data_IF_979684988935
#
_entry.id   IF_979684988935
#
_cell.length_a   1.000
_cell.length_b   1.000
_cell.length_c   1.000
_cell.angle_alpha   90.00
_cell.angle_beta   90.00
_cell.angle_gamma   90.00
#
_symmetry.space_group_name_H-M   'P 1'
#
loop_
_entity.id
_entity.type
_entity.pdbx_description
1 polymer ?
#
# COMPACT_ATOMS: atom_id res chain seq x y z
N UNK A 1 -5.55 10.75 11.78
CA UNK A 1 -4.27 10.65 10.62
C UNK A 1 -4.63 9.14 10.46
N UNK A 2 -4.06 8.37 9.47
CA UNK A 2 -4.18 6.90 9.23
C UNK A 2 -2.81 6.95 9.90
N UNK A 3 -2.67 5.48 10.19
CA UNK A 3 -1.10 5.06 10.14
C UNK A 3 -0.25 5.09 8.80
N UNK A 4 0.69 5.31 8.82
CA UNK A 4 1.47 5.19 7.11
C UNK A 4 2.43 4.01 7.05
N UNK A 5 1.73 3.18 5.95
CA UNK A 5 2.69 1.68 6.03
C UNK A 5 3.70 2.20 4.49
N UNK A 6 4.99 2.14 5.42
CA UNK A 6 6.12 2.51 4.74
C UNK A 6 6.06 1.26 3.59
N UNK A 7 6.15 1.47 1.99
CA UNK A 7 7.13 0.32 1.15
C UNK A 7 7.93 1.06 -0.20
N UNK A 8 8.55 0.20 -0.07
CA UNK A 8 9.82 -0.15 -1.21
C UNK A 8 9.14 -1.23 -2.57
N UNK A 9 8.50 -0.57 -3.64
CA UNK A 9 7.94 -1.34 -4.78
C UNK A 9 9.37 -1.47 -5.85
N UNK A 10 9.61 -2.48 -6.06
CA UNK A 10 10.26 -3.11 -7.56
C UNK A 10 9.49 -3.25 -8.49
N UNK A 11 9.16 -2.68 -9.66
CA UNK A 11 8.57 -3.39 -10.91
C UNK A 11 9.42 -3.56 -12.59
N UNK A 12 9.06 -4.93 -12.64
CA UNK A 12 9.67 -5.58 -14.02
C UNK A 12 8.99 -5.67 -15.04
N UNK A 13 8.93 -5.02 -16.60
CA UNK A 13 7.95 -6.04 -17.29
C UNK A 13 8.76 -6.32 -18.86
N UNK A 14 8.60 -6.91 -19.67
CA UNK A 14 9.00 -7.49 -20.95
C UNK A 14 8.87 -5.86 -21.93
N UNK A 15 7.73 -5.47 -21.76
CA UNK A 15 7.42 -3.88 -22.68
C UNK A 15 8.01 -2.38 -21.78
N UNK A 16 8.68 -1.94 -22.07
CA UNK A 16 9.45 -0.77 -21.54
C UNK A 16 8.12 0.29 -21.17
N UNK A 17 7.69 0.06 -22.14
CA UNK A 17 6.18 1.04 -22.56
C UNK A 17 5.64 0.84 -21.52
N UNK A 18 5.40 0.10 -20.51
CA UNK A 18 4.92 -0.25 -19.61
C UNK A 18 5.06 0.13 -17.76
N UNK A 19 6.76 0.21 -18.07
CA UNK A 19 7.35 0.48 -16.90
C UNK A 19 7.21 2.33 -17.10
N UNK A 20 7.22 2.66 -18.01
CA UNK A 20 6.93 4.12 -18.66
C UNK A 20 5.69 4.46 -18.44
N UNK A 21 4.78 3.93 -18.38
CA UNK A 21 3.00 4.74 -18.14
C UNK A 21 3.29 4.03 -16.61
N UNK A 22 3.91 3.02 -16.01
CA UNK A 22 3.91 3.05 -14.01
C UNK A 22 4.43 4.37 -13.94
N UNK A 23 5.63 4.96 -14.22
CA UNK A 23 6.76 5.86 -13.69
C UNK A 23 5.85 7.31 -13.65
N UNK A 24 4.96 7.23 -15.18
CA UNK A 24 4.22 8.40 -15.52
C UNK A 24 3.14 8.52 -14.23
N UNK A 25 2.12 7.70 -14.02
CA UNK A 25 1.11 7.02 -12.84
C UNK A 25 1.36 7.42 -11.63
N UNK A 26 2.63 7.40 -11.28
CA UNK A 26 3.35 6.92 -10.25
C UNK A 26 3.73 8.71 -9.39
N UNK A 27 4.29 9.55 -10.71
CA UNK A 27 4.69 10.53 -10.63
C UNK A 27 3.44 11.69 -10.61
N UNK A 28 2.54 11.53 -10.67
CA UNK A 28 1.30 11.87 -11.09
C UNK A 28 0.29 11.21 -9.75
N UNK A 29 0.70 10.67 -8.87
CA UNK A 29 -0.15 10.11 -7.60
C UNK A 29 -1.17 9.49 -8.07
N UNK A 30 -1.29 8.55 -9.08
CA UNK A 30 -2.10 7.76 -9.68
C UNK A 30 -1.32 6.39 -9.80
N UNK A 31 -0.77 5.85 -9.53
CA UNK A 31 -0.19 4.56 -10.04
C UNK A 31 -1.67 3.25 -9.92
N UNK A 32 -1.97 3.39 -8.75
CA UNK A 32 -3.15 2.50 -8.80
C UNK A 32 -4.65 2.50 -9.28
N UNK A 33 -4.95 3.84 -9.66
CA UNK A 33 -6.14 4.06 -10.68
C UNK A 33 -5.52 3.83 -11.87
N UNK A 34 -4.42 3.59 -11.91
CA UNK A 34 -3.98 3.80 -13.41
C UNK A 34 -4.07 2.52 -14.45
N UNK A 35 -3.85 1.44 -13.28
CA UNK A 35 -4.20 -0.33 -13.91
C UNK A 35 -5.01 -0.27 -12.91
N UNK A 36 -6.04 -0.46 -11.56
CA UNK A 36 -6.78 -1.00 -11.10
C UNK A 36 -7.76 0.47 -11.08
N UNK A 37 -8.40 0.24 -12.12
CA UNK A 37 -9.24 2.02 -12.08
C UNK A 37 -10.58 1.50 -11.31
N UNK A 38 -11.19 2.49 -10.23
CA UNK A 38 -12.49 2.72 -9.73
C UNK A 38 -13.35 2.84 -10.84
N UNK A 39 -14.21 2.01 -10.50
CA UNK A 39 -15.63 2.37 -11.75
C UNK A 39 -16.31 3.93 -11.35
N UNK A 40 -16.84 4.60 -12.19
CA UNK A 40 -16.44 6.05 -11.92
C UNK A 40 -18.14 5.98 -11.26
N UNK A 41 -19.11 5.28 -11.22
CA UNK A 41 -20.35 5.01 -10.23
C UNK A 41 -20.04 4.93 -9.35
N UNK A 42 -18.64 4.73 -8.69
CA UNK A 42 -18.54 4.42 -7.43
C UNK A 42 -17.84 5.77 -6.65
N UNK A 43 -17.50 6.84 -7.86
CA UNK A 43 -16.90 7.96 -6.95
C UNK A 43 -17.88 8.76 -6.35
N UNK A 44 -19.13 8.46 -5.34
CA UNK A 44 -20.15 8.41 -4.48
C UNK A 44 -19.23 8.55 -2.97
N UNK A 45 -20.45 9.95 -2.01
CA UNK A 45 -19.93 9.54 -0.89
C UNK A 45 -19.78 8.28 0.06
N UNK A 46 -18.71 8.41 0.56
CA UNK A 46 -18.61 6.93 1.79
C UNK A 46 -18.97 7.77 2.90
N UNK A 47 -19.99 7.59 3.28
CA UNK A 47 -20.89 8.07 4.96
C UNK A 47 -21.95 8.66 4.50
N UNK A 48 -22.57 9.59 5.50
CA UNK A 48 -23.85 9.90 5.44
C UNK A 48 -23.92 11.35 5.22
N UNK A 49 -24.84 11.85 3.89
CA UNK A 49 -25.03 13.28 4.03
C UNK A 49 -26.52 14.04 5.00
N UNK A 50 -26.18 15.28 5.22
CA UNK A 50 -26.57 15.41 5.94
C UNK A 50 -28.86 15.62 5.36
N UNK A 51 -28.31 15.72 4.33
CA UNK A 51 -30.07 16.25 3.70
C UNK A 51 -30.57 14.49 3.44
N UNK A 52 -32.27 14.95 4.08
CA UNK A 52 -32.66 13.57 3.45
C UNK A 52 -33.14 12.71 2.61
N UNK A 53 -33.01 14.15 1.31
CA UNK A 53 -33.56 13.56 -0.01
C UNK A 53 -31.84 13.76 -0.45
N UNK A 54 -30.77 14.00 -0.78
CA UNK A 54 -29.49 13.46 -1.03
C UNK A 54 -29.10 12.32 -0.21
N UNK A 55 -29.63 11.95 0.82
CA UNK A 55 -29.49 10.85 1.99
C UNK A 55 -30.25 9.36 0.88
N UNK A 56 -30.93 9.72 1.02
CA UNK A 56 -32.02 8.52 -0.03
C UNK A 56 -31.58 8.26 -1.45
N UNK A 57 -31.10 9.46 -2.26
CA UNK A 57 -30.29 8.85 -3.52
C UNK A 57 -29.24 8.03 -3.51
N UNK A 58 -28.20 9.01 -1.88
CA UNK A 58 -27.22 8.11 -1.84
C UNK A 58 -27.19 6.15 -1.68
N UNK A 59 -27.90 6.19 -0.59
CA UNK A 59 -28.45 5.04 -0.67
C UNK A 59 -29.37 4.32 -1.82
N UNK A 60 -29.79 4.62 -2.63
CA UNK A 60 -30.24 3.69 -4.13
C UNK A 60 -29.35 4.05 -5.17
N UNK A 61 -27.93 4.70 -4.64
CA UNK A 61 -27.02 4.80 -6.11
C UNK A 61 -25.82 3.68 -5.37
N UNK A 62 -26.05 3.42 -3.92
CA UNK A 62 -24.71 2.89 -2.93
C UNK A 62 -25.53 1.34 -3.42
N UNK A 63 -27.07 0.77 -3.44
CA UNK A 63 -27.46 0.06 -3.59
C UNK A 63 -27.62 -0.92 -5.14
N UNK A 64 -27.42 0.14 -5.85
CA UNK A 64 -27.25 -0.21 -7.73
C UNK A 64 -25.52 -0.51 -7.92
N UNK A 65 -24.75 -0.08 -7.26
CA UNK A 65 -23.34 -0.24 -7.08
C UNK A 65 -22.73 -1.34 -6.68
N UNK A 66 -23.68 -1.46 -5.26
CA UNK A 66 -23.29 -2.89 -4.86
C UNK A 66 -23.82 -4.07 -5.61
N UNK A 67 -24.96 -3.84 -6.28
CA UNK A 67 -25.50 -4.71 -7.59
C UNK A 67 -24.72 -4.93 -8.64
N UNK A 68 -24.02 -4.24 -9.28
CA UNK A 68 -23.19 -3.82 -10.29
C UNK A 68 -21.81 -4.30 -10.02
N UNK A 69 -21.31 -3.44 -8.64
CA UNK A 69 -19.81 -4.14 -9.15
C UNK A 69 -19.49 -4.78 -7.37
N UNK A 70 -20.42 -4.59 -6.43
CA UNK A 70 -19.97 -5.05 -5.38
C UNK A 70 -19.67 -4.63 -4.00
N UNK A 71 -19.15 -3.44 -4.28
CA UNK A 71 -18.61 -2.45 -3.89
C UNK A 71 -20.33 -1.50 -3.51
N UNK A 72 -20.47 -0.65 -2.49
CA UNK A 72 -21.30 0.80 -2.35
C UNK A 72 -20.46 1.55 -3.08
N UNK A 73 -19.12 2.13 -2.88
CA UNK A 73 -18.36 3.11 -3.01
C UNK A 73 -17.25 2.84 -3.34
N UNK A 74 -16.62 4.25 -3.36
CA UNK A 74 -14.95 4.03 -3.93
C UNK A 74 -14.10 3.69 -2.63
N UNK A 75 -14.55 3.77 -1.44
CA UNK A 75 -13.45 3.48 -0.19
C UNK A 75 -13.61 2.13 0.14
N UNK A 76 -14.42 1.42 -0.28
CA UNK A 76 -15.20 0.02 0.38
C UNK A 76 -14.25 -0.62 -1.07
N UNK A 77 -14.20 -0.09 -2.78
CA UNK A 77 -13.78 -0.59 -3.65
C UNK A 77 -12.08 -0.46 -3.12
N UNK A 78 -11.40 0.52 -2.91
CA UNK A 78 -9.83 0.78 -2.58
C UNK A 78 -9.17 -0.15 -1.79
N UNK A 79 -10.31 -0.43 -0.55
CA UNK A 79 -9.74 -1.11 0.53
C UNK A 79 -9.76 -2.44 -0.10
N UNK A 80 -10.68 -2.96 -0.71
CA UNK A 80 -10.78 -4.30 -1.08
C UNK A 80 -9.67 -4.67 -2.40
N UNK A 81 -9.95 -3.91 -3.10
CA UNK A 81 -9.12 -3.82 -4.87
C UNK A 81 -7.86 -3.83 -5.20
N UNK A 82 -7.44 -2.30 -3.28
CA UNK A 82 -5.91 -1.87 -3.69
C UNK A 82 -5.30 -2.72 -2.59
N UNK A 83 -6.23 -3.03 -1.25
CA UNK A 83 -5.36 -2.94 -0.46
C UNK A 83 -5.15 -2.00 0.46
N UNK A 84 -5.34 -0.80 0.33
CA UNK A 84 -5.19 0.38 1.06
C UNK A 84 -6.24 1.88 0.14
N UNK A 85 -6.59 2.45 1.46
CA UNK A 85 -7.74 3.65 1.14
C UNK A 85 -7.51 4.66 -0.30
N UNK A 86 -6.42 5.15 -0.40
CA UNK A 86 -5.52 6.49 -1.32
C UNK A 86 -4.53 5.67 -1.96
N UNK A 87 -4.78 6.37 -3.48
CA UNK A 87 -3.94 6.19 -4.39
C UNK A 87 -2.24 6.38 -3.78
N UNK A 88 -1.22 6.04 -4.13
CA UNK A 88 0.42 6.20 -4.40
C UNK A 88 1.19 6.79 -5.74
N UNK A 89 2.17 7.43 -4.67
CA UNK A 89 3.24 8.03 -5.66
C UNK A 89 2.83 9.90 -5.57
N UNK A 90 2.68 10.61 -6.43
CA UNK A 90 2.77 12.29 -6.54
C UNK A 90 3.93 12.54 -5.39
N UNK A 91 3.64 13.89 -5.24
CA UNK A 91 4.88 14.57 -4.50
C UNK A 91 5.31 13.97 -2.81
N UNK A 92 4.54 12.64 -2.53
CA UNK A 92 4.46 11.82 -1.32
C UNK A 92 6.07 10.44 -1.53
N UNK A 93 6.17 10.65 -3.29
CA UNK A 93 6.47 9.48 -3.49
C UNK A 93 7.96 9.63 -4.20
N UNK A 94 9.24 8.84 -4.10
CA UNK A 94 10.33 8.92 -4.54
C UNK A 94 10.50 7.45 -5.93
N UNK A 95 10.33 7.57 -7.60
CA UNK A 95 10.95 6.79 -8.47
C UNK A 95 12.29 6.92 -8.94
N UNK A 96 13.02 5.91 -9.26
CA UNK A 96 14.64 6.07 -9.81
C UNK A 96 14.68 4.52 -11.09
N UNK A 97 15.30 5.33 -11.81
CA UNK A 97 15.02 4.11 -13.00
C UNK A 97 16.26 4.56 -13.89
N UNK A 98 16.95 3.51 -14.14
CA UNK A 98 17.66 3.63 -15.26
C UNK A 98 17.61 3.83 -16.58
N UNK A 99 17.82 5.16 -17.43
CA UNK A 99 17.41 5.05 -18.92
C UNK A 99 17.95 3.73 -19.63
N UNK A 100 16.71 3.56 -20.13
CA UNK A 100 16.40 2.31 -21.28
C UNK A 100 16.40 0.24 -20.19
N UNK A 101 16.08 0.98 -19.23
CA UNK A 101 15.78 -0.54 -18.46
C UNK A 101 14.39 -0.84 -18.04
N UNK A 102 13.78 -2.38 -18.27
CA UNK A 102 12.48 -2.79 -17.78
C UNK A 102 12.27 -2.96 -16.06
N UNK A 103 12.67 -1.77 -15.38
CA UNK A 103 13.09 -1.91 -14.25
C UNK A 103 12.20 -0.75 -13.47
N UNK A 104 11.83 -0.72 -12.10
CA UNK A 104 11.63 1.03 -12.19
C UNK A 104 11.58 0.55 -10.07
N UNK A 105 12.53 1.35 -9.03
CA UNK A 105 11.95 1.46 -8.04
C UNK A 105 11.26 2.26 -7.64
N UNK A 106 10.19 2.35 -6.25
CA UNK A 106 9.45 3.35 -5.93
C UNK A 106 9.39 3.06 -4.71
N UNK A 107 9.53 4.68 -3.77
CA UNK A 107 9.57 4.43 -2.22
C UNK A 107 8.30 5.13 -2.04
N UNK A 108 7.40 5.08 -1.42
CA UNK A 108 6.09 5.11 -0.99
C UNK A 108 5.26 5.45 0.25
N UNK A 109 4.17 5.78 0.72
CA UNK A 109 3.73 5.43 1.36
C UNK A 109 2.08 5.51 1.03
N UNK A 110 1.73 4.35 2.08
CA UNK A 110 0.54 3.77 1.76
C UNK A 110 -0.88 3.94 3.09
N UNK A 111 -1.74 3.87 2.68
CA UNK A 111 -2.42 4.32 4.10
C UNK A 111 -3.12 2.87 4.78
N UNK A 112 -2.96 2.84 6.41
CA UNK A 112 -2.97 1.91 6.75
C UNK A 112 -2.40 0.20 6.94
N UNK A 113 -2.17 -0.12 5.13
CA UNK A 113 -1.74 -1.21 4.72
C UNK A 113 -0.96 -0.99 3.41
N UNK A 114 -0.19 -2.02 2.78
CA UNK A 114 0.65 -2.15 1.74
C UNK A 114 -0.68 -2.36 0.68
N UNK A 115 -0.37 -2.20 -0.79
CA UNK A 115 -1.14 -1.95 -1.72
C UNK A 115 -0.98 -3.49 -2.69
N UNK A 116 -1.04 -4.91 -1.12
CA UNK A 116 -0.95 -6.21 -2.12
C UNK A 116 -2.14 -6.25 -3.07
N UNK A 117 -3.10 -5.89 -2.80
CA UNK A 117 -4.29 -6.62 -3.29
C UNK A 117 -4.26 -5.79 -4.84
N UNK A 118 -3.73 -4.79 -5.06
CA UNK A 118 -3.33 -4.21 -6.48
C UNK A 118 -1.98 -4.69 -7.14
N UNK A 119 -1.02 -5.10 -6.44
CA UNK A 119 0.18 -5.63 -7.04
C UNK A 119 -0.08 -7.14 -7.43
N UNK A 120 -1.31 -7.68 -7.09
CA UNK A 120 -1.59 -8.84 -7.91
C UNK A 120 -2.25 -9.02 -9.07
N UNK A 121 -2.36 -7.56 -9.19
CA UNK A 121 -3.58 -7.13 -10.54
C UNK A 121 -2.45 -6.94 -11.83
N UNK A 122 -1.44 -6.17 -11.13
CA UNK A 122 0.00 -5.80 -11.46
C UNK A 122 0.68 -7.43 -12.50
N UNK A 123 0.70 -7.94 -11.41
CA UNK A 123 1.46 -9.16 -11.89
C UNK A 123 0.43 -9.73 -12.75
N UNK A 124 -0.61 -10.23 -12.80
CA UNK A 124 -1.78 -10.29 -14.04
C UNK A 124 -1.39 -9.53 -15.08
N UNK A 125 -0.99 -9.00 -15.59
CA UNK A 125 -1.10 -7.61 -16.36
C UNK A 125 0.19 -7.92 -16.84
N UNK A 126 1.77 -8.48 -16.39
CA UNK A 126 2.28 -9.31 -16.37
C UNK A 126 3.71 -8.28 -15.99
N UNK A 127 3.49 -7.76 -14.94
CA UNK A 127 4.60 -7.36 -14.24
C UNK A 127 5.45 -8.48 -13.58
N UNK A 128 6.80 -8.24 -13.05
CA UNK A 128 6.96 -8.72 -11.98
C UNK A 128 6.97 -7.95 -10.95
N UNK A 129 6.63 -8.50 -9.69
CA UNK A 129 6.42 -7.75 -8.42
C UNK A 129 7.03 -7.71 -7.51
N UNK A 130 8.41 -6.80 -6.72
CA UNK A 130 8.46 -7.07 -4.80
C UNK A 130 7.95 -5.94 -4.33
N UNK A 131 7.14 -6.16 -3.70
CA UNK A 131 6.87 -4.92 -2.40
C UNK A 131 7.01 -5.06 -1.17
N UNK A 132 8.16 -4.68 -0.61
CA UNK A 132 8.22 -4.46 0.85
C UNK A 132 8.18 -3.71 1.63
N UNK A 133 7.82 -3.68 2.33
CA UNK A 133 6.90 -3.29 3.98
C UNK A 133 6.59 -3.26 4.88
N UNK A 134 6.59 -1.72 5.47
CA UNK A 134 6.66 -1.65 7.13
C UNK A 134 5.25 -0.65 7.53
N UNK A 135 4.92 -1.04 8.54
CA UNK A 135 4.08 -0.36 9.33
C UNK A 135 4.03 -0.61 10.88
N UNK A 136 5.23 0.55 11.40
CA UNK A 136 5.62 0.66 12.74
C UNK A 136 4.50 0.82 13.77
N UNK A 137 3.32 1.59 14.16
CA UNK A 137 2.51 1.40 14.72
C UNK A 137 1.40 0.41 15.01
N UNK A 138 1.29 -0.69 13.81
CA UNK A 138 0.41 -1.92 14.20
C UNK A 138 1.62 -3.00 14.39
N UNK A 139 2.68 -2.43 14.32
CA UNK A 139 3.77 -3.75 14.52
C UNK A 139 3.62 -4.68 13.00
N UNK A 140 3.46 -4.49 12.34
CA UNK A 140 4.27 -5.38 10.84
C UNK A 140 4.44 -4.86 10.13
N UNK A 141 5.87 -6.29 9.32
CA UNK A 141 6.20 -5.93 7.80
C UNK A 141 6.01 -7.23 7.22
N UNK A 142 6.50 -7.18 6.16
CA UNK A 142 6.72 -7.87 5.07
C UNK A 142 7.35 -7.87 3.50
N UNK A 143 7.38 -8.76 3.22
CA UNK A 143 7.51 -8.72 1.66
C UNK A 143 6.29 -9.65 0.81
N UNK A 144 5.93 -9.04 -0.45
CA UNK A 144 4.79 -9.88 -1.03
C UNK A 144 5.60 -10.19 -2.24
N UNK A 145 5.71 -10.71 -2.97
CA UNK A 145 6.49 -10.94 -4.68
C UNK A 145 5.71 -12.01 -5.05
N UNK A 146 5.99 -13.20 -6.23
CA UNK A 146 5.39 -14.20 -7.16
C UNK A 146 5.09 -15.26 -6.16
N UNK A 147 6.04 -15.67 -5.03
CA UNK A 147 5.89 -16.40 -3.92
C UNK A 147 5.47 -16.22 -2.82
N UNK A 148 4.17 -15.13 -3.07
CA UNK A 148 3.35 -14.97 -2.04
C UNK A 148 3.78 -13.93 -1.07
N UNK A 149 3.06 -13.60 0.10
CA UNK A 149 3.57 -12.79 1.35
C UNK A 149 3.79 -13.38 2.75
N UNK A 150 5.56 -13.16 2.53
CA UNK A 150 5.93 -13.35 3.89
C UNK A 150 5.44 -12.54 4.86
N UNK A 151 4.94 -12.50 5.84
CA UNK A 151 4.39 -11.51 6.28
C UNK A 151 4.87 -11.78 7.84
N UNK A 152 5.14 -10.41 8.74
CA UNK A 152 5.81 -10.51 10.02
C UNK A 152 4.88 -10.05 11.17
N UNK A 153 3.95 -10.34 11.86
CA UNK A 153 3.45 -9.32 12.55
C UNK A 153 3.91 -9.76 13.91
N UNK A 154 4.89 -8.39 14.74
CA UNK A 154 5.81 -8.34 15.68
C UNK A 154 4.93 -7.76 16.86
N UNK A 155 4.12 -7.64 17.20
CA UNK A 155 3.56 -6.67 18.12
C UNK A 155 3.50 -7.93 19.16
N UNK A 156 4.49 -7.35 20.27
CA UNK A 156 4.78 -7.73 21.87
C UNK A 156 6.11 -8.33 21.51
N UNK A 157 6.96 -8.49 20.50
CA UNK A 157 7.70 -8.68 20.40
C UNK A 157 8.98 -7.76 20.51
N UNK A 158 10.17 -7.97 21.57
CA UNK A 158 11.62 -7.68 21.87
C UNK A 158 12.39 -7.49 20.20
N UNK A 159 13.03 -6.22 20.09
CA UNK A 159 13.78 -6.36 18.85
C UNK A 159 14.91 -6.91 18.58
N UNK A 160 15.27 -8.44 20.14
CA UNK A 160 16.40 -9.54 20.07
C UNK A 160 15.25 -10.34 18.67
N UNK A 161 13.95 -10.69 19.70
CA UNK A 161 13.02 -11.46 19.31
C UNK A 161 13.12 -11.32 17.68
N UNK A 162 12.20 -10.08 17.39
CA UNK A 162 12.10 -9.75 15.68
C UNK A 162 13.69 -10.18 15.16
N UNK A 163 14.66 -10.01 15.38
CA UNK A 163 15.99 -10.02 14.92
C UNK A 163 16.01 -11.67 14.31
N UNK A 164 15.90 -12.38 15.19
CA UNK A 164 15.21 -13.76 14.94
C UNK A 164 14.19 -14.47 14.27
N UNK A 165 13.45 -13.54 13.72
CA UNK A 165 12.64 -14.07 13.39
C UNK A 165 12.47 -13.35 11.79
N UNK A 166 12.54 -11.93 11.67
CA UNK A 166 12.61 -11.27 10.68
C UNK A 166 13.80 -11.78 9.35
N UNK A 167 12.73 -12.28 8.09
CA UNK A 167 13.45 -11.75 6.75
C UNK A 167 14.53 -11.08 6.94
N UNK A 168 15.94 -11.45 6.35
CA UNK A 168 17.27 -10.91 6.90
C UNK A 168 17.26 -9.43 5.23
N UNK A 169 16.49 -9.67 4.63
CA UNK A 169 16.00 -9.11 3.19
C UNK A 169 15.08 -7.92 3.45
N UNK A 170 14.34 -8.06 4.23
CA UNK A 170 13.31 -6.88 4.56
C UNK A 170 14.22 -6.60 5.72
N UNK A 171 14.93 -6.23 6.51
CA UNK A 171 15.72 -5.81 7.94
C UNK A 171 16.17 -5.05 6.88
N UNK A 172 17.12 -5.60 6.18
CA UNK A 172 18.15 -4.69 5.22
C UNK A 172 17.53 -3.69 4.66
N UNK A 173 16.25 -3.85 3.89
CA UNK A 173 15.63 -3.11 3.32
C UNK A 173 14.91 -1.93 4.11
N UNK A 174 14.58 -2.36 5.69
CA UNK A 174 13.98 -0.99 6.34
C UNK A 174 14.35 -0.94 7.41
N UNK A 175 15.74 -1.66 7.71
CA UNK A 175 16.31 -1.47 9.11
C UNK A 175 15.52 -1.31 10.27
N UNK A 176 14.64 -2.36 10.58
CA UNK A 176 13.46 -2.41 11.22
C UNK A 176 14.23 -2.76 13.01
N UNK A 177 14.70 -3.96 12.61
CA UNK A 177 15.20 -4.32 13.78
C UNK A 177 16.19 -3.49 14.86
N UNK A 178 17.06 -2.44 14.19
CA UNK A 178 17.95 -1.22 14.43
C UNK A 178 16.65 0.21 15.00
N UNK A 179 15.82 0.46 14.33
CA UNK A 179 14.84 0.88 14.46
C UNK A 179 13.91 0.48 16.14
N UNK A 180 13.92 -0.30 16.15
CA UNK A 180 13.36 -1.09 17.54
C UNK A 180 14.15 -1.13 18.51
N UNK A 181 15.29 -1.36 18.46
CA UNK A 181 16.24 -1.40 19.68
C UNK A 181 16.64 0.63 19.96
N UNK A 182 16.58 1.10 19.19
CA UNK A 182 16.79 2.46 19.72
C UNK A 182 15.47 3.26 20.08
N UNK A 183 14.35 2.50 19.96
CA UNK A 183 12.98 2.86 20.33
C UNK A 183 13.17 2.20 22.24
N UNK A 184 13.24 0.74 21.77
CA UNK A 184 13.94 0.19 23.56
C UNK A 184 14.45 1.22 24.59
N UNK A 185 15.84 1.80 23.81
CA UNK A 185 16.51 2.41 24.73
C UNK A 185 15.85 3.73 25.40
N UNK A 186 15.87 4.13 24.04
CA UNK A 186 14.92 5.38 24.30
C UNK A 186 13.55 5.15 25.62
N UNK A 187 12.86 4.43 25.68
CA UNK A 187 11.59 4.12 26.60
C UNK A 187 12.41 3.46 27.81
N UNK A 188 13.43 2.89 27.70
CA UNK A 188 13.94 2.71 28.95
C UNK A 188 15.01 3.63 29.78
N UNK A 189 15.04 4.53 29.07
CA UNK A 189 15.82 6.16 30.06
C UNK A 189 14.73 6.62 30.39
N UNK A 190 13.76 6.68 29.95
CA UNK A 190 12.10 7.52 30.57
C UNK A 190 11.80 6.80 31.56
N UNK A 191 11.83 5.53 31.46
CA UNK A 191 11.03 5.15 32.79
C UNK A 191 12.08 4.79 33.78
N UNK A 192 13.22 5.44 33.51
CA UNK A 192 14.71 5.49 34.51
C UNK A 192 14.24 6.74 35.72
N UNK A 193 13.60 7.71 35.10
CA UNK A 193 13.59 9.17 35.47
C UNK A 193 12.61 9.25 36.24
#
# INVERSE_FOLDING_TARGET
>A
MPNWCNNYLELEHEDPAMIERARKAFADGKLLEEFCPVPASLHIVAGMVGDPDEQKKLEEDTARNLATHGYGNWYDYCVNEWGTKWDVGGDGGVATMDEGTNHIEMNFDSAWAPPIAAMEKFMDLGFKVKLVYWESGMCFAGIFDENGDDYLDYTDMSADEVAEAINPELDECMCIVENLREWEEENAEEDAE
#
